data_IF_849546827796
#
_entry.id   IF_849546827796
#
_cell.length_a   1.000
_cell.length_b   1.000
_cell.length_c   1.000
_cell.angle_alpha   90.00
_cell.angle_beta   90.00
_cell.angle_gamma   90.00
#
_symmetry.space_group_name_H-M   'P 1'
#
loop_
_entity.id
_entity.type
_entity.pdbx_description
1 polymer ?
2 non-polymer ?
3 non-polymer ?
4 water ?
#
# COMPACT_ATOMS: atom_id res chain seq x y z
N UNK A 2 11.53 15.21 -16.55
CA UNK A 2 11.76 13.78 -16.14
C UNK A 2 10.93 13.36 -14.92
N UNK A 3 10.78 14.24 -13.94
CA UNK A 3 9.92 14.01 -12.78
C UNK A 3 10.56 13.17 -11.69
N UNK A 4 11.87 13.17 -11.64
CA UNK A 4 12.57 12.42 -10.63
C UNK A 4 12.76 13.22 -9.34
N UNK A 5 12.62 12.53 -8.21
CA UNK A 5 12.84 13.11 -6.89
C UNK A 5 14.18 12.61 -6.36
N UNK A 6 15.18 13.49 -6.37
CA UNK A 6 16.55 13.12 -5.99
C UNK A 6 16.66 12.30 -4.70
N UNK A 7 15.69 12.42 -3.80
CA UNK A 7 15.78 11.76 -2.49
C UNK A 7 15.84 10.22 -2.53
N UNK A 8 15.33 9.62 -3.61
CA UNK A 8 15.36 8.17 -3.75
C UNK A 8 16.64 7.74 -4.42
N UNK A 9 17.45 6.92 -3.75
CA UNK A 9 18.65 6.42 -4.41
C UNK A 9 18.91 4.95 -4.16
N UNK A 10 19.65 4.33 -5.06
CA UNK A 10 20.05 2.94 -4.91
C UNK A 10 20.92 2.87 -3.70
N UNK A 11 21.53 3.99 -3.36
CA UNK A 11 22.44 4.01 -2.23
C UNK A 11 21.71 4.05 -0.88
N UNK A 12 20.53 4.68 -0.85
CA UNK A 12 19.74 4.65 0.38
C UNK A 12 18.59 3.64 0.35
N UNK A 13 18.66 2.72 -0.60
CA UNK A 13 17.72 1.61 -0.61
C UNK A 13 18.34 0.52 0.25
N UNK A 14 17.70 0.21 1.37
CA UNK A 14 18.19 -0.87 2.22
C UNK A 14 17.77 -2.22 1.65
N UNK A 15 18.67 -3.17 1.66
CA UNK A 15 18.45 -4.46 1.04
C UNK A 15 18.31 -5.57 2.06
N UNK A 16 17.25 -6.37 1.88
CA UNK A 16 16.95 -7.51 2.73
C UNK A 16 16.46 -8.62 1.81
N UNK A 17 16.22 -9.80 2.34
CA UNK A 17 15.88 -10.87 1.41
C UNK A 17 14.52 -10.70 0.75
N UNK A 18 13.81 -9.67 1.15
CA UNK A 18 12.50 -9.43 0.59
C UNK A 18 12.52 -8.53 -0.63
N UNK A 19 13.63 -7.83 -0.87
CA UNK A 19 13.71 -6.91 -2.01
C UNK A 19 14.99 -7.06 -2.80
N UNK A 20 15.74 -8.10 -2.47
CA UNK A 20 17.01 -8.38 -3.12
C UNK A 20 16.90 -8.61 -4.63
N UNK A 21 16.05 -9.55 -5.05
CA UNK A 21 15.85 -9.82 -6.48
C UNK A 21 15.64 -8.52 -7.23
N UNK A 22 14.56 -7.83 -6.92
CA UNK A 22 14.24 -6.59 -7.58
C UNK A 22 15.48 -5.70 -7.61
N UNK A 23 16.08 -5.50 -6.46
CA UNK A 23 17.24 -4.64 -6.37
C UNK A 23 18.38 -5.12 -7.28
N UNK A 24 18.68 -6.41 -7.23
CA UNK A 24 19.77 -6.94 -8.03
C UNK A 24 19.47 -6.81 -9.50
N UNK A 25 18.25 -7.20 -9.89
CA UNK A 25 17.84 -7.12 -11.28
C UNK A 25 17.94 -5.67 -11.81
N UNK A 26 17.43 -4.73 -11.05
CA UNK A 26 17.49 -3.34 -11.46
C UNK A 26 18.96 -2.91 -11.65
N UNK A 27 19.81 -3.32 -10.72
CA UNK A 27 21.23 -2.99 -10.80
C UNK A 27 21.93 -3.66 -11.97
N UNK A 28 21.67 -4.94 -12.20
CA UNK A 28 22.22 -5.60 -13.36
C UNK A 28 21.78 -4.83 -14.62
N UNK A 29 20.53 -4.38 -14.64
CA UNK A 29 20.00 -3.71 -15.81
C UNK A 29 20.67 -2.36 -16.09
N UNK A 30 21.07 -1.67 -15.03
CA UNK A 30 21.72 -0.39 -15.18
C UNK A 30 23.09 -0.53 -15.83
N UNK A 31 23.71 -1.68 -15.66
CA UNK A 31 25.02 -1.92 -16.23
C UNK A 31 24.95 -2.37 -17.68
N UNK A 32 23.76 -2.74 -18.13
CA UNK A 32 23.55 -3.12 -19.51
C UNK A 32 22.20 -2.63 -20.02
N UNK A 33 21.91 -1.36 -19.78
CA UNK A 33 20.64 -0.75 -20.17
C UNK A 33 20.03 -1.28 -21.44
N UNK A 34 18.76 -1.70 -21.32
CA UNK A 34 17.99 -2.19 -22.43
C UNK A 34 18.45 -3.49 -23.06
N UNK A 35 19.55 -4.06 -22.62
CA UNK A 35 20.08 -5.24 -23.29
C UNK A 35 19.96 -6.58 -22.57
N UNK A 36 19.75 -6.55 -21.26
CA UNK A 36 19.70 -7.76 -20.47
C UNK A 36 18.25 -8.12 -20.16
N UNK A 37 17.56 -7.19 -19.52
CA UNK A 37 16.18 -7.39 -19.15
C UNK A 37 15.34 -6.29 -19.71
N UNK A 38 14.31 -6.64 -20.45
CA UNK A 38 13.41 -5.64 -20.99
C UNK A 38 12.14 -6.33 -21.40
N UNK A 39 11.05 -6.01 -20.72
CA UNK A 39 11.06 -5.04 -19.64
C UNK A 39 11.30 -5.68 -18.29
N UNK A 40 11.45 -4.82 -17.29
CA UNK A 40 11.47 -5.22 -15.90
C UNK A 40 10.12 -4.80 -15.34
N UNK A 41 9.43 -5.72 -14.67
CA UNK A 41 8.11 -5.43 -14.11
C UNK A 41 8.16 -5.76 -12.64
N UNK A 42 8.19 -4.72 -11.80
CA UNK A 42 8.24 -4.92 -10.36
C UNK A 42 6.85 -4.83 -9.74
N UNK A 43 6.51 -5.77 -8.86
CA UNK A 43 5.22 -5.72 -8.18
C UNK A 43 5.29 -6.07 -6.69
N UNK A 44 4.40 -5.45 -5.93
CA UNK A 44 4.33 -5.64 -4.51
C UNK A 44 3.30 -4.73 -3.90
N UNK A 45 2.99 -4.98 -2.65
CA UNK A 45 1.96 -4.20 -1.99
C UNK A 45 2.46 -2.80 -1.64
N UNK A 46 1.55 -1.95 -1.20
CA UNK A 46 1.90 -0.57 -0.85
C UNK A 46 3.06 -0.42 0.13
N UNK A 47 3.93 0.55 -0.13
CA UNK A 47 5.00 0.90 0.78
C UNK A 47 6.04 -0.19 0.80
N UNK A 48 6.37 -0.68 -0.36
CA UNK A 48 7.20 -1.84 -0.44
C UNK A 48 8.50 -1.60 -1.17
N UNK A 49 8.65 -0.40 -1.73
CA UNK A 49 9.87 -0.03 -2.40
C UNK A 49 9.78 0.22 -3.90
N UNK A 50 8.60 -0.03 -4.48
CA UNK A 50 8.43 0.12 -5.93
C UNK A 50 8.81 1.52 -6.44
N UNK A 51 8.22 2.56 -5.89
CA UNK A 51 8.48 3.89 -6.40
C UNK A 51 9.93 4.28 -6.10
N UNK A 52 10.37 3.99 -4.90
CA UNK A 52 11.72 4.29 -4.52
C UNK A 52 12.71 3.67 -5.51
N UNK A 53 12.50 2.40 -5.84
CA UNK A 53 13.41 1.69 -6.71
C UNK A 53 13.38 2.25 -8.15
N UNK A 54 12.19 2.52 -8.67
CA UNK A 54 12.09 3.08 -10.02
C UNK A 54 12.84 4.40 -10.08
N UNK A 55 12.60 5.25 -9.10
CA UNK A 55 13.19 6.56 -9.10
C UNK A 55 14.69 6.54 -8.82
N UNK A 56 15.14 5.56 -8.06
CA UNK A 56 16.56 5.44 -7.80
C UNK A 56 17.26 5.04 -9.10
N UNK A 57 16.64 4.14 -9.87
CA UNK A 57 17.20 3.75 -11.16
C UNK A 57 17.28 4.97 -12.07
N UNK A 58 16.19 5.73 -12.13
CA UNK A 58 16.15 6.90 -12.97
C UNK A 58 17.23 7.88 -12.60
N UNK A 59 17.37 8.15 -11.31
CA UNK A 59 18.40 9.09 -10.88
C UNK A 59 19.79 8.65 -11.30
N UNK A 60 20.05 7.34 -11.22
CA UNK A 60 21.32 6.79 -11.64
C UNK A 60 21.53 6.98 -13.12
N UNK A 61 20.56 6.57 -13.92
CA UNK A 61 20.69 6.68 -15.36
C UNK A 61 20.92 8.14 -15.78
N UNK A 62 20.33 9.06 -15.03
CA UNK A 62 20.46 10.46 -15.37
C UNK A 62 21.84 10.97 -14.98
N UNK A 63 22.28 10.56 -13.81
CA UNK A 63 23.59 10.94 -13.32
C UNK A 63 24.67 10.39 -14.24
N UNK A 64 24.31 9.40 -15.05
CA UNK A 64 25.25 8.80 -15.98
C UNK A 64 25.15 9.45 -17.35
N UNK A 65 24.10 10.26 -17.54
CA UNK A 65 23.91 10.99 -18.78
C UNK A 65 22.74 10.56 -19.65
N UNK A 66 21.97 9.57 -19.21
CA UNK A 66 20.85 9.06 -20.01
C UNK A 66 19.60 9.95 -19.94
N UNK A 67 18.82 9.92 -21.00
CA UNK A 67 17.56 10.65 -21.08
C UNK A 67 16.48 9.80 -20.39
N UNK A 68 15.81 10.35 -19.38
CA UNK A 68 14.89 9.56 -18.58
C UNK A 68 13.52 10.18 -18.41
N UNK A 69 12.49 9.37 -18.40
CA UNK A 69 11.19 9.88 -17.99
C UNK A 69 10.58 8.96 -16.93
N UNK A 70 10.02 9.57 -15.90
CA UNK A 70 9.28 8.84 -14.90
C UNK A 70 7.88 9.34 -14.91
N UNK A 71 6.93 8.44 -14.73
CA UNK A 71 5.56 8.87 -14.65
C UNK A 71 4.68 7.74 -14.14
N UNK A 72 3.67 8.09 -13.36
CA UNK A 72 2.72 7.10 -12.92
C UNK A 72 1.74 6.93 -14.05
N UNK A 73 1.14 5.77 -14.14
CA UNK A 73 0.25 5.47 -15.24
C UNK A 73 -0.92 6.44 -15.31
N UNK A 74 -1.41 6.88 -14.15
CA UNK A 74 -2.56 7.77 -14.14
C UNK A 74 -2.23 9.14 -14.69
N UNK A 75 -1.03 9.62 -14.37
CA UNK A 75 -0.60 10.93 -14.87
C UNK A 75 -0.29 10.79 -16.36
N UNK A 76 0.21 9.62 -16.74
CA UNK A 76 0.50 9.34 -18.13
C UNK A 76 -0.80 9.43 -18.90
N UNK A 77 -1.83 8.76 -18.38
CA UNK A 77 -3.15 8.75 -19.00
C UNK A 77 -3.69 10.17 -19.13
N UNK A 78 -3.56 10.92 -18.06
CA UNK A 78 -4.08 12.26 -18.01
C UNK A 78 -3.31 13.15 -18.98
N UNK A 79 -2.01 12.98 -19.04
CA UNK A 79 -1.20 13.78 -19.95
C UNK A 79 -1.51 13.46 -21.43
N UNK A 81 -4.38 12.39 -22.74
CA UNK A 81 -5.67 12.98 -23.09
C UNK A 81 -5.58 14.51 -23.27
N UNK A 82 -4.69 15.14 -22.52
CA UNK A 82 -4.49 16.58 -22.61
C UNK A 82 -3.83 16.98 -23.93
N UNK A 83 -2.79 16.25 -24.30
CA UNK A 83 -2.10 16.53 -25.55
C UNK A 83 -3.02 16.26 -26.72
N UNK A 84 -3.84 15.23 -26.58
CA UNK A 84 -4.76 14.85 -27.66
C UNK A 84 -5.76 15.94 -27.98
N UNK A 85 -6.27 16.61 -26.96
CA UNK A 85 -7.22 17.68 -27.22
C UNK A 85 -6.55 19.00 -27.62
N UNK A 86 -5.31 19.19 -27.18
CA UNK A 86 -4.59 20.41 -27.50
C UNK A 86 -4.08 20.34 -28.93
N UNK A 87 -4.13 19.15 -29.50
CA UNK A 87 -3.67 18.91 -30.86
C UNK A 87 -2.23 18.45 -30.90
N UNK A 88 -1.69 18.07 -29.75
CA UNK A 88 -0.29 17.73 -29.64
C UNK A 88 0.01 16.26 -29.33
N UNK A 89 -0.94 15.35 -29.57
CA UNK A 89 -0.67 13.98 -29.28
C UNK A 89 0.71 13.59 -29.81
N UNK A 90 1.13 14.20 -30.91
CA UNK A 90 2.41 13.88 -31.52
C UNK A 90 3.66 14.25 -30.69
N UNK A 91 3.59 15.34 -29.94
CA UNK A 91 4.70 15.70 -29.07
C UNK A 91 4.71 14.76 -27.87
N UNK A 92 3.53 14.28 -27.50
CA UNK A 92 3.41 13.28 -26.43
C UNK A 92 4.20 12.01 -26.79
N UNK A 93 3.94 11.47 -27.98
CA UNK A 93 4.60 10.25 -28.40
C UNK A 93 6.10 10.46 -28.53
N UNK A 94 6.48 11.44 -29.34
CA UNK A 94 7.89 11.69 -29.59
C UNK A 94 8.67 11.84 -28.30
N UNK A 96 8.02 10.48 -25.30
CA UNK A 96 8.20 9.17 -24.69
C UNK A 96 9.04 8.23 -25.52
N UNK A 97 8.97 8.37 -26.85
CA UNK A 97 9.66 7.45 -27.74
C UNK A 97 11.15 7.71 -27.82
N UNK A 98 11.59 8.80 -27.22
CA UNK A 98 12.96 9.23 -27.38
C UNK A 98 13.85 9.05 -26.15
N UNK A 99 13.37 8.38 -25.13
CA UNK A 99 14.17 8.27 -23.92
C UNK A 99 15.09 7.07 -23.94
N UNK A 100 16.07 7.05 -23.04
CA UNK A 100 16.91 5.86 -22.85
C UNK A 100 16.29 4.98 -21.76
N UNK A 101 15.44 5.58 -20.92
CA UNK A 101 14.89 4.90 -19.75
C UNK A 101 13.47 5.39 -19.47
N UNK A 102 12.48 4.52 -19.63
CA UNK A 102 11.11 4.87 -19.32
C UNK A 102 10.69 4.17 -18.01
N UNK A 103 10.15 4.94 -17.08
CA UNK A 103 9.72 4.36 -15.82
C UNK A 103 8.25 4.64 -15.66
N UNK A 104 7.42 3.59 -15.78
CA UNK A 104 5.99 3.72 -15.63
C UNK A 104 5.57 3.07 -14.34
N UNK A 105 5.11 3.88 -13.40
CA UNK A 105 4.78 3.43 -12.07
C UNK A 105 3.28 3.21 -11.94
N UNK A 106 2.86 2.26 -11.10
CA UNK A 106 1.45 1.98 -10.86
C UNK A 106 0.61 1.56 -12.09
N UNK A 107 1.17 0.67 -12.89
CA UNK A 107 0.55 0.18 -14.14
C UNK A 107 -0.90 -0.28 -14.01
N UNK A 108 -1.28 -0.72 -12.84
CA UNK A 108 -2.64 -1.17 -12.59
C UNK A 108 -3.67 -0.15 -13.05
N UNK A 109 -3.32 1.13 -12.93
CA UNK A 109 -4.24 2.21 -13.27
C UNK A 109 -4.43 2.41 -14.77
N UNK A 110 -3.74 1.60 -15.56
CA UNK A 110 -3.94 1.55 -17.00
C UNK A 110 -5.31 0.95 -17.35
N UNK A 111 -5.93 0.22 -16.41
CA UNK A 111 -7.19 -0.46 -16.72
C UNK A 111 -8.30 0.49 -17.10
N UNK A 112 -9.00 0.15 -18.18
CA UNK A 112 -10.07 0.99 -18.69
C UNK A 112 -9.57 1.99 -19.72
N UNK A 113 -8.41 2.56 -19.47
CA UNK A 113 -7.86 3.58 -20.35
C UNK A 113 -7.33 2.94 -21.62
N UNK A 114 -8.25 2.54 -22.50
CA UNK A 114 -7.90 1.84 -23.71
C UNK A 114 -6.95 2.62 -24.58
N UNK A 115 -7.27 3.89 -24.82
CA UNK A 115 -6.45 4.69 -25.70
C UNK A 115 -5.07 4.76 -25.11
N UNK A 116 -5.02 5.06 -23.82
CA UNK A 116 -3.75 5.13 -23.11
C UNK A 116 -2.95 3.85 -23.30
N UNK A 117 -3.61 2.70 -23.13
CA UNK A 117 -2.93 1.42 -23.31
C UNK A 117 -2.41 1.37 -24.73
N UNK A 118 -3.27 1.66 -25.69
CA UNK A 118 -2.83 1.60 -27.08
C UNK A 118 -1.64 2.54 -27.31
N UNK A 119 -1.74 3.75 -26.82
CA UNK A 119 -0.64 4.66 -27.03
C UNK A 119 0.64 4.18 -26.31
N UNK A 120 0.49 3.54 -25.16
CA UNK A 120 1.63 3.00 -24.44
C UNK A 120 2.25 1.78 -25.18
N UNK A 121 1.41 0.96 -25.80
CA UNK A 121 1.92 -0.16 -26.55
C UNK A 121 2.91 0.34 -27.60
N UNK A 122 2.46 1.34 -28.36
CA UNK A 122 3.27 1.84 -29.43
C UNK A 122 4.56 2.43 -28.92
N UNK A 123 4.49 3.15 -27.79
CA UNK A 123 5.70 3.66 -27.18
C UNK A 123 6.59 2.50 -26.69
N UNK A 124 5.98 1.52 -26.03
CA UNK A 124 6.68 0.33 -25.56
C UNK A 124 7.46 -0.36 -26.72
N UNK A 125 6.75 -0.71 -27.81
CA UNK A 125 7.39 -1.31 -28.96
C UNK A 125 8.60 -0.52 -29.46
N UNK A 126 8.43 0.79 -29.61
CA UNK A 126 9.50 1.62 -30.14
C UNK A 126 10.72 1.52 -29.26
N UNK A 127 10.55 1.83 -27.97
CA UNK A 127 11.67 1.75 -27.07
C UNK A 127 12.27 0.35 -27.13
N UNK A 128 11.41 -0.65 -27.23
CA UNK A 128 11.84 -2.03 -27.24
C UNK A 128 12.70 -2.36 -28.49
N UNK A 129 12.22 -1.99 -29.67
CA UNK A 129 12.94 -2.27 -30.90
C UNK A 129 14.27 -1.55 -30.91
N UNK A 130 14.39 -0.52 -30.09
CA UNK A 130 15.62 0.26 -30.01
C UNK A 130 16.46 -0.19 -28.82
N UNK A 131 15.99 -1.24 -28.15
CA UNK A 131 16.66 -1.72 -26.96
C UNK A 131 16.79 -0.63 -25.90
N UNK A 132 15.73 0.13 -25.72
CA UNK A 132 15.69 1.16 -24.67
C UNK A 132 15.04 0.53 -23.45
N UNK A 133 15.52 0.90 -22.26
CA UNK A 133 15.10 0.24 -21.04
C UNK A 133 13.73 0.66 -20.58
N UNK A 134 12.92 -0.31 -20.24
CA UNK A 134 11.61 -0.04 -19.71
C UNK A 134 11.52 -0.67 -18.34
N UNK A 135 11.08 0.09 -17.35
CA UNK A 135 10.84 -0.47 -16.04
C UNK A 135 9.43 -0.11 -15.62
N UNK A 136 8.62 -1.13 -15.33
CA UNK A 136 7.26 -0.93 -14.90
C UNK A 136 7.16 -1.33 -13.46
N UNK A 137 6.18 -0.78 -12.77
CA UNK A 137 5.90 -1.20 -11.40
C UNK A 137 4.38 -1.26 -11.24
N UNK A 138 3.94 -2.19 -10.41
CA UNK A 138 2.52 -2.41 -10.22
C UNK A 138 2.28 -2.96 -8.84
N UNK A 139 1.04 -2.91 -8.39
CA UNK A 139 0.73 -3.43 -7.08
C UNK A 139 0.31 -4.87 -7.22
N UNK A 140 0.29 -5.38 -8.44
CA UNK A 140 -0.13 -6.75 -8.64
C UNK A 140 0.54 -7.34 -9.86
N UNK A 141 0.63 -8.66 -9.87
CA UNK A 141 1.22 -9.43 -10.97
C UNK A 141 0.46 -9.15 -12.25
N UNK A 142 1.13 -9.14 -13.39
CA UNK A 142 0.43 -8.92 -14.67
C UNK A 142 -0.81 -9.81 -14.83
N UNK A 143 -0.73 -11.07 -14.42
CA UNK A 143 -1.87 -11.99 -14.54
C UNK A 143 -3.09 -11.48 -13.78
N UNK A 144 -2.91 -10.45 -12.97
CA UNK A 144 -4.02 -9.92 -12.20
C UNK A 144 -4.44 -8.56 -12.68
N UNK A 145 -3.79 -8.09 -13.73
CA UNK A 145 -4.19 -6.85 -14.36
C UNK A 145 -5.47 -7.02 -15.18
N UNK A 146 -6.62 -7.00 -14.53
CA UNK A 146 -7.89 -6.94 -15.26
C UNK A 146 -7.96 -5.59 -15.95
N UNK A 147 -8.54 -5.56 -17.14
CA UNK A 147 -8.69 -4.32 -17.86
C UNK A 147 -7.50 -3.86 -18.65
N UNK A 148 -6.37 -4.57 -18.56
CA UNK A 148 -5.22 -4.22 -19.40
C UNK A 148 -5.17 -5.23 -20.53
N UNK A 149 -4.94 -4.75 -21.75
CA UNK A 149 -4.97 -5.66 -22.89
C UNK A 149 -4.09 -6.87 -22.69
N UNK A 150 -4.43 -7.95 -23.39
CA UNK A 150 -3.68 -9.18 -23.37
C UNK A 150 -2.31 -9.00 -23.99
N UNK A 151 -2.25 -8.20 -25.04
CA UNK A 151 -0.99 -8.05 -25.72
C UNK A 151 0.01 -7.33 -24.84
N UNK A 152 -0.45 -6.37 -24.06
CA UNK A 152 0.45 -5.67 -23.15
C UNK A 152 0.93 -6.63 -22.09
N UNK A 153 0.02 -7.48 -21.64
CA UNK A 153 0.38 -8.47 -20.64
C UNK A 153 1.40 -9.49 -21.16
N UNK A 154 1.26 -9.95 -22.40
CA UNK A 154 2.25 -10.90 -22.92
C UNK A 154 3.58 -10.21 -22.95
N UNK A 155 3.59 -9.03 -23.53
CA UNK A 155 4.82 -8.27 -23.62
C UNK A 155 5.52 -8.18 -22.25
N UNK A 156 4.77 -7.81 -21.22
CA UNK A 156 5.38 -7.71 -19.91
C UNK A 156 5.96 -9.08 -19.58
N UNK A 157 5.25 -10.13 -19.95
CA UNK A 157 5.67 -11.44 -19.55
C UNK A 157 6.87 -11.95 -20.31
N UNK A 158 7.25 -11.21 -21.34
CA UNK A 158 8.41 -11.56 -22.10
C UNK A 158 9.66 -11.09 -21.38
N UNK A 159 9.48 -10.24 -20.38
CA UNK A 159 10.64 -9.72 -19.68
C UNK A 159 10.99 -10.43 -18.38
N UNK A 160 11.22 -9.65 -17.33
CA UNK A 160 11.47 -10.21 -16.01
C UNK A 160 10.52 -9.64 -14.97
N UNK A 161 9.81 -10.53 -14.29
CA UNK A 161 8.82 -10.15 -13.28
C UNK A 161 9.40 -10.44 -11.92
N UNK A 162 9.44 -9.46 -11.05
CA UNK A 162 9.96 -9.69 -9.72
C UNK A 162 9.09 -9.08 -8.62
N UNK A 163 8.65 -9.92 -7.70
CA UNK A 163 7.85 -9.48 -6.58
C UNK A 163 8.74 -8.78 -5.58
N UNK A 164 8.24 -7.75 -4.92
CA UNK A 164 9.05 -7.05 -3.93
C UNK A 164 8.32 -6.99 -2.60
N UNK A 165 9.06 -7.21 -1.53
CA UNK A 165 8.47 -7.20 -0.19
C UNK A 165 9.34 -6.42 0.79
N UNK A 166 8.68 -5.85 1.79
CA UNK A 166 9.39 -5.18 2.85
C UNK A 166 9.39 -6.08 4.07
N UNK A 167 10.44 -6.88 4.21
CA UNK A 167 10.51 -7.85 5.28
C UNK A 167 10.90 -7.25 6.63
N UNK A 168 10.73 -8.04 7.69
CA UNK A 168 11.00 -7.59 9.06
C UNK A 168 12.43 -7.09 9.29
N UNK A 169 13.41 -7.82 8.80
CA UNK A 169 14.79 -7.38 8.98
C UNK A 169 14.97 -6.01 8.36
N UNK A 170 14.27 -5.75 7.27
CA UNK A 170 14.37 -4.48 6.56
C UNK A 170 13.67 -3.31 7.30
N UNK A 171 12.41 -3.49 7.69
CA UNK A 171 11.71 -2.47 8.45
C UNK A 171 12.57 -2.06 9.63
N UNK A 172 13.06 -3.06 10.34
CA UNK A 172 13.92 -2.86 11.48
C UNK A 172 15.01 -1.84 11.15
N UNK A 173 15.80 -2.10 10.12
CA UNK A 173 16.85 -1.17 9.75
C UNK A 173 16.25 0.19 9.42
N UNK A 174 15.14 0.20 8.66
CA UNK A 174 14.51 1.46 8.32
C UNK A 174 14.09 2.19 9.61
N UNK A 175 13.42 1.48 10.49
CA UNK A 175 13.00 2.08 11.75
C UNK A 175 14.15 2.78 12.45
N UNK A 176 15.33 2.15 12.46
CA UNK A 176 16.48 2.78 13.06
C UNK A 176 16.81 4.05 12.32
N UNK A 177 16.81 4.02 10.99
CA UNK A 177 17.13 5.24 10.24
C UNK A 177 16.14 6.34 10.58
N UNK A 178 14.85 6.00 10.62
CA UNK A 178 13.79 6.97 10.89
C UNK A 178 13.92 7.61 12.26
N UNK A 179 14.22 6.80 13.27
CA UNK A 179 14.40 7.33 14.59
C UNK A 179 15.55 8.37 14.64
N UNK A 180 16.64 8.14 13.91
CA UNK A 180 17.69 9.15 13.79
C UNK A 180 17.22 10.36 12.98
N UNK A 181 16.43 10.14 11.93
CA UNK A 181 15.88 11.24 11.13
C UNK A 181 15.09 12.20 12.02
N UNK A 182 14.23 11.66 12.87
CA UNK A 182 13.34 12.47 13.65
C UNK A 182 13.82 12.70 15.09
N UNK A 183 15.11 12.49 15.30
CA UNK A 183 15.73 12.75 16.58
C UNK A 183 15.09 12.02 17.76
N UNK A 184 14.95 10.71 17.63
CA UNK A 184 14.52 9.93 18.76
C UNK A 184 15.64 8.99 19.09
N UNK A 185 15.52 8.28 20.19
CA UNK A 185 16.59 7.44 20.64
C UNK A 185 16.37 6.02 20.20
N UNK A 186 17.45 5.35 19.83
CA UNK A 186 17.35 3.95 19.41
C UNK A 186 17.21 3.07 20.64
N UNK A 187 16.06 3.17 21.27
CA UNK A 187 15.79 2.46 22.49
C UNK A 187 14.99 1.20 22.17
N UNK A 188 15.38 0.08 22.76
CA UNK A 188 14.75 -1.19 22.45
C UNK A 188 13.21 -1.11 22.39
N UNK A 189 12.59 -0.57 23.44
CA UNK A 189 11.12 -0.54 23.51
C UNK A 189 10.47 0.20 22.34
N UNK A 190 11.09 1.29 21.93
CA UNK A 190 10.55 2.10 20.86
C UNK A 190 10.66 1.32 19.56
N UNK A 191 11.87 0.82 19.30
CA UNK A 191 12.12 0.00 18.11
C UNK A 191 11.19 -1.17 18.10
N UNK A 192 11.05 -1.85 19.24
CA UNK A 192 10.10 -2.94 19.34
C UNK A 192 8.66 -2.48 19.08
N UNK A 193 8.24 -1.39 19.72
CA UNK A 193 6.89 -0.89 19.53
C UNK A 193 6.59 -0.71 18.07
N UNK A 194 7.56 -0.15 17.35
CA UNK A 194 7.37 0.14 15.96
C UNK A 194 7.33 -1.13 15.11
N UNK A 195 8.14 -2.14 15.48
CA UNK A 195 8.15 -3.38 14.73
C UNK A 195 6.78 -4.02 14.77
N UNK A 196 6.23 -4.11 15.97
CA UNK A 196 4.93 -4.73 16.15
C UNK A 196 3.76 -3.95 15.53
N UNK A 197 3.89 -2.64 15.39
CA UNK A 197 2.72 -1.86 14.93
C UNK A 197 2.83 -1.13 13.60
N UNK A 198 3.70 -1.57 12.71
CA UNK A 198 3.82 -0.94 11.42
C UNK A 198 4.32 -1.88 10.34
N UNK A 199 4.01 -1.55 9.08
CA UNK A 199 4.42 -2.35 7.94
C UNK A 199 5.02 -1.43 6.87
N UNK A 200 4.62 -0.17 6.92
CA UNK A 200 5.00 0.87 5.97
C UNK A 200 5.97 1.82 6.63
N UNK A 201 6.55 2.72 5.85
CA UNK A 201 7.27 3.84 6.39
C UNK A 201 6.24 4.91 6.76
N UNK A 202 5.11 4.92 6.06
CA UNK A 202 4.02 5.84 6.33
C UNK A 202 3.50 5.64 7.76
N UNK A 203 3.36 4.39 8.17
CA UNK A 203 2.85 4.08 9.50
C UNK A 203 3.93 4.36 10.54
N UNK A 204 5.18 4.16 10.16
CA UNK A 204 6.29 4.44 11.04
C UNK A 204 6.37 5.94 11.31
N UNK A 205 6.24 6.75 10.27
CA UNK A 205 6.25 8.20 10.46
C UNK A 205 5.00 8.66 11.22
N UNK A 206 3.87 8.01 10.96
CA UNK A 206 2.65 8.29 11.69
C UNK A 206 2.83 8.06 13.19
N UNK A 207 3.39 6.92 13.56
CA UNK A 207 3.66 6.66 14.98
C UNK A 207 4.66 7.66 15.54
N UNK A 208 5.72 7.94 14.78
CA UNK A 208 6.74 8.86 15.25
C UNK A 208 6.14 10.24 15.51
N UNK A 209 5.26 10.71 14.62
CA UNK A 209 4.59 12.00 14.78
C UNK A 209 3.88 12.02 16.14
N UNK A 210 3.19 10.93 16.46
CA UNK A 210 2.46 10.83 17.71
C UNK A 210 3.41 10.77 18.89
N UNK A 211 4.57 10.15 18.68
CA UNK A 211 5.53 10.03 19.76
C UNK A 211 6.15 11.38 20.09
N UNK A 212 6.46 12.18 19.07
CA UNK A 212 7.04 13.50 19.32
C UNK A 212 6.02 14.42 20.00
N UNK A 213 4.74 14.15 19.76
CA UNK A 213 3.69 15.01 20.26
C UNK A 213 3.37 14.69 21.70
N UNK A 214 3.15 13.42 21.98
CA UNK A 214 2.66 12.98 23.27
C UNK A 214 3.72 12.31 24.11
N UNK A 215 4.90 12.10 23.55
CA UNK A 215 5.94 11.33 24.21
C UNK A 215 5.67 9.84 23.97
N UNK A 216 6.71 9.01 23.97
CA UNK A 216 6.49 7.60 23.71
C UNK A 216 5.50 7.03 24.74
N UNK A 217 5.66 7.42 25.98
CA UNK A 217 4.80 6.89 27.04
C UNK A 217 3.40 7.51 27.04
N UNK A 218 3.26 8.64 26.34
CA UNK A 218 1.98 9.28 26.17
C UNK A 218 1.17 8.50 25.16
N UNK A 219 1.85 8.01 24.12
CA UNK A 219 1.20 7.20 23.10
C UNK A 219 0.75 5.88 23.69
N UNK A 220 1.61 5.29 24.51
CA UNK A 220 1.22 4.03 25.14
C UNK A 220 -0.02 4.21 26.00
N UNK A 221 -0.07 5.30 26.74
CA UNK A 221 -1.23 5.59 27.56
C UNK A 221 -2.47 5.81 26.71
N UNK A 222 -2.35 6.64 25.69
CA UNK A 222 -3.47 6.91 24.83
C UNK A 222 -3.96 5.61 24.21
N UNK A 223 -3.04 4.78 23.74
CA UNK A 223 -3.45 3.55 23.07
C UNK A 223 -4.09 2.55 24.03
N UNK A 224 -3.64 2.59 25.27
CA UNK A 224 -4.22 1.72 26.30
C UNK A 224 -5.65 2.12 26.55
N UNK A 225 -5.87 3.43 26.65
CA UNK A 225 -7.20 3.95 26.82
C UNK A 225 -8.09 3.58 25.64
N UNK A 226 -7.58 3.68 24.42
CA UNK A 226 -8.36 3.29 23.27
C UNK A 226 -8.78 1.82 23.39
N UNK A 227 -7.84 0.95 23.75
CA UNK A 227 -8.17 -0.47 23.93
C UNK A 227 -9.26 -0.68 24.99
N UNK A 228 -9.19 0.11 26.07
CA UNK A 228 -10.19 0.00 27.13
C UNK A 228 -11.55 0.32 26.55
N UNK A 229 -11.62 1.37 25.75
CA UNK A 229 -12.90 1.76 25.20
C UNK A 229 -13.49 0.68 24.32
N UNK A 230 -12.65 0.05 23.50
CA UNK A 230 -13.08 -1.04 22.64
C UNK A 230 -13.66 -2.17 23.48
N UNK A 232 -15.09 -1.62 26.37
CA UNK A 232 -16.33 -1.05 26.87
C UNK A 232 -17.43 -1.29 25.86
N UNK A 233 -17.09 -1.21 24.57
CA UNK A 233 -18.07 -1.44 23.53
C UNK A 233 -18.51 -2.91 23.52
N UNK A 234 -17.58 -3.81 23.81
CA UNK A 234 -17.91 -5.22 23.89
C UNK A 234 -18.85 -5.44 25.07
N UNK A 235 -18.52 -4.88 26.22
CA UNK A 235 -19.40 -4.94 27.39
C UNK A 235 -20.78 -4.46 26.98
N UNK A 236 -20.82 -3.40 26.18
CA UNK A 236 -22.09 -2.80 25.79
C UNK A 236 -22.93 -3.75 24.95
N UNK A 237 -22.39 -4.20 23.82
CA UNK A 237 -23.11 -5.11 22.96
C UNK A 237 -23.65 -6.28 23.76
N UNK A 238 -22.88 -6.71 24.75
CA UNK A 238 -23.28 -7.79 25.63
C UNK A 238 -24.59 -7.45 26.35
N UNK A 239 -24.49 -6.63 27.39
CA UNK A 239 -25.64 -6.24 28.19
C UNK A 239 -26.92 -5.97 27.39
N UNK A 240 -26.77 -5.65 26.11
CA UNK A 240 -27.93 -5.41 25.25
C UNK A 240 -28.41 -6.68 24.54
N UNK A 241 -27.47 -7.50 24.10
CA UNK A 241 -27.80 -8.71 23.34
C UNK A 241 -28.06 -9.92 24.22
N UNK A 242 -27.63 -9.85 25.48
CA UNK A 242 -27.81 -10.97 26.39
C UNK A 242 -26.80 -12.07 26.08
N UNK A 243 -25.53 -11.67 25.95
CA UNK A 243 -24.44 -12.59 25.75
C UNK A 243 -23.33 -12.11 26.67
N UNK A 244 -22.59 -13.03 27.27
CA UNK A 244 -21.50 -12.64 28.17
C UNK A 244 -20.29 -12.17 27.38
N UNK A 245 -19.38 -11.49 28.06
CA UNK A 245 -18.18 -11.01 27.40
C UNK A 245 -17.31 -12.19 27.02
N UNK A 246 -16.96 -12.99 28.02
CA UNK A 246 -16.15 -14.19 27.82
C UNK A 246 -16.61 -14.90 26.55
N UNK A 247 -17.91 -14.88 26.34
CA UNK A 247 -18.52 -15.53 25.18
C UNK A 247 -18.23 -14.75 23.89
N UNK A 248 -18.63 -13.48 23.87
CA UNK A 248 -18.51 -12.65 22.67
C UNK A 248 -17.12 -12.68 22.00
N UNK A 249 -16.13 -13.18 22.70
CA UNK A 249 -14.76 -13.19 22.18
C UNK A 249 -14.24 -14.55 21.73
N UNK A 250 -14.79 -15.08 20.64
CA UNK A 250 -14.34 -16.36 20.10
C UNK A 250 -15.08 -16.75 18.82
N UNK A 251 -14.57 -17.77 18.13
CA UNK A 251 -15.15 -18.22 16.87
C UNK A 251 -16.33 -19.17 17.07
N UNK A 252 -17.09 -18.96 18.14
CA UNK A 252 -18.25 -19.79 18.42
C UNK A 252 -19.42 -19.34 17.58
N UNK A 253 -19.66 -20.05 16.48
CA UNK A 253 -20.76 -19.72 15.57
C UNK A 253 -22.10 -20.10 16.20
N UNK A 254 -22.81 -19.12 16.74
CA UNK A 254 -24.07 -19.38 17.42
C UNK A 254 -25.21 -18.44 17.03
N UNK A 255 -24.95 -17.54 16.08
CA UNK A 255 -25.95 -16.59 15.61
C UNK A 255 -26.56 -15.75 16.75
N UNK A 256 -26.26 -16.14 17.98
CA UNK A 256 -26.66 -15.38 19.15
C UNK A 256 -25.41 -14.66 19.64
N UNK A 257 -24.29 -15.10 19.11
CA UNK A 257 -23.01 -14.53 19.43
C UNK A 257 -22.40 -14.00 18.14
N UNK A 258 -22.38 -14.84 17.13
CA UNK A 258 -21.83 -14.46 15.83
C UNK A 258 -22.43 -13.16 15.32
N UNK A 259 -23.69 -12.93 15.67
CA UNK A 259 -24.39 -11.72 15.24
C UNK A 259 -24.19 -10.56 16.20
N UNK A 260 -23.56 -10.83 17.33
CA UNK A 260 -23.23 -9.78 18.29
C UNK A 260 -21.80 -9.39 18.03
N UNK A 261 -21.05 -10.33 17.48
CA UNK A 261 -19.65 -10.13 17.15
C UNK A 261 -19.56 -9.18 15.97
N UNK A 262 -20.51 -9.29 15.05
CA UNK A 262 -20.55 -8.44 13.87
C UNK A 262 -20.79 -6.99 14.27
N UNK A 263 -21.91 -6.74 14.93
CA UNK A 263 -22.23 -5.37 15.35
C UNK A 263 -21.10 -4.76 16.18
N UNK A 264 -20.57 -5.54 17.12
CA UNK A 264 -19.49 -5.05 17.96
C UNK A 264 -18.36 -4.53 17.09
N UNK A 266 -18.38 -3.72 14.21
CA UNK A 266 -18.94 -2.57 13.52
C UNK A 266 -18.91 -1.33 14.41
N UNK A 267 -19.29 -1.51 15.66
CA UNK A 267 -19.31 -0.39 16.59
C UNK A 267 -17.88 0.09 16.90
N UNK A 268 -16.94 -0.83 17.02
CA UNK A 268 -15.55 -0.49 17.26
C UNK A 268 -15.05 0.28 16.07
N UNK A 269 -15.42 -0.19 14.89
CA UNK A 269 -14.99 0.48 13.66
C UNK A 269 -15.67 1.82 13.52
N UNK A 270 -16.98 1.85 13.63
CA UNK A 270 -17.72 3.07 13.32
C UNK A 270 -17.80 4.10 14.47
N UNK A 271 -17.86 3.61 15.71
CA UNK A 271 -18.00 4.50 16.84
C UNK A 271 -16.67 5.00 17.43
N UNK A 272 -15.67 4.13 17.50
CA UNK A 272 -14.37 4.54 18.05
C UNK A 272 -13.28 4.74 17.01
N UNK A 273 -13.61 4.57 15.73
CA UNK A 273 -12.63 4.78 14.66
C UNK A 273 -11.39 3.93 14.85
N UNK A 274 -11.59 2.67 15.22
CA UNK A 274 -10.47 1.75 15.40
C UNK A 274 -10.12 1.10 14.09
N UNK A 275 -8.84 0.95 13.82
CA UNK A 275 -8.42 0.31 12.59
C UNK A 275 -8.77 -1.16 12.63
N UNK A 276 -8.79 -1.77 11.43
CA UNK A 276 -9.05 -3.20 11.29
C UNK A 276 -8.14 -3.97 12.22
N UNK A 277 -6.83 -3.77 12.04
CA UNK A 277 -5.85 -4.42 12.88
C UNK A 277 -6.25 -4.27 14.34
N UNK A 278 -6.51 -3.03 14.77
CA UNK A 278 -6.90 -2.76 16.16
C UNK A 278 -8.14 -3.53 16.57
N UNK A 279 -9.16 -3.51 15.73
CA UNK A 279 -10.38 -4.24 16.00
C UNK A 279 -10.05 -5.73 16.07
N UNK A 280 -9.29 -6.22 15.09
CA UNK A 280 -8.90 -7.62 15.07
C UNK A 280 -8.21 -8.00 16.37
N UNK A 281 -7.30 -7.15 16.82
CA UNK A 281 -6.56 -7.41 18.05
C UNK A 281 -7.50 -7.40 19.25
N UNK A 282 -8.43 -6.47 19.24
CA UNK A 282 -9.38 -6.36 20.33
C UNK A 282 -10.10 -7.69 20.49
N UNK A 283 -10.72 -8.13 19.39
CA UNK A 283 -11.39 -9.40 19.38
C UNK A 283 -10.32 -10.45 19.11
N UNK A 284 -9.87 -11.11 20.17
CA UNK A 284 -8.76 -12.02 20.06
C UNK A 284 -8.84 -12.91 18.84
N UNK A 285 -8.00 -12.55 17.87
CA UNK A 285 -7.85 -13.24 16.60
C UNK A 285 -6.69 -12.54 15.95
N UNK A 286 -6.25 -13.04 14.80
CA UNK A 286 -5.21 -12.36 14.04
C UNK A 286 -5.22 -12.77 12.58
N UNK A 287 -5.89 -11.96 11.77
CA UNK A 287 -5.98 -12.19 10.34
C UNK A 287 -6.80 -11.07 9.70
N UNK A 288 -7.00 -11.16 8.39
CA UNK A 288 -7.74 -10.16 7.66
C UNK A 288 -9.22 -10.55 7.52
N UNK A 289 -9.51 -11.25 6.42
CA UNK A 289 -10.87 -11.69 6.10
C UNK A 289 -11.90 -11.34 7.18
N UNK A 290 -12.07 -12.26 8.14
CA UNK A 290 -13.06 -12.09 9.21
C UNK A 290 -13.71 -10.72 9.26
N UNK A 291 -12.99 -9.74 9.80
CA UNK A 291 -13.52 -8.40 9.98
C UNK A 291 -14.16 -7.83 8.72
N UNK A 292 -13.34 -7.57 7.71
CA UNK A 292 -13.82 -6.99 6.45
C UNK A 292 -15.26 -7.40 6.10
N UNK A 293 -15.47 -8.67 5.78
CA UNK A 293 -16.80 -9.12 5.38
C UNK A 293 -17.84 -9.04 6.51
N UNK A 294 -17.39 -9.13 7.75
CA UNK A 294 -18.29 -8.98 8.88
C UNK A 294 -18.94 -7.60 8.78
N UNK A 295 -18.11 -6.57 8.70
CA UNK A 295 -18.59 -5.22 8.55
C UNK A 295 -19.43 -5.10 7.27
N UNK A 296 -19.09 -5.92 6.26
CA UNK A 296 -19.86 -5.94 5.01
C UNK A 296 -21.28 -6.40 5.28
N UNK A 297 -21.41 -7.58 5.87
CA UNK A 297 -22.73 -8.12 6.19
C UNK A 297 -23.60 -7.08 6.86
N UNK A 298 -23.00 -6.33 7.79
CA UNK A 298 -23.72 -5.29 8.51
C UNK A 298 -24.26 -4.23 7.56
N UNK A 299 -23.57 -4.01 6.45
CA UNK A 299 -24.03 -3.05 5.46
C UNK A 299 -25.04 -3.66 4.49
N UNK A 300 -25.12 -4.99 4.48
CA UNK A 300 -26.10 -5.68 3.66
C UNK A 300 -27.47 -5.40 4.24
N UNK A 301 -27.51 -5.21 5.55
CA UNK A 301 -28.75 -4.96 6.26
C UNK A 301 -29.26 -3.54 6.06
N UNK A 302 -28.50 -2.73 5.33
CA UNK A 302 -28.90 -1.36 5.04
C UNK A 302 -29.98 -1.33 3.96
N UNK A 303 -29.85 -2.24 2.99
CA UNK A 303 -30.80 -2.33 1.90
C UNK A 303 -32.21 -1.98 2.35
N UNK A 306 -35.66 1.05 5.64
CA UNK A 306 -35.03 1.44 6.90
C UNK A 306 -35.44 0.46 8.00
N UNK A 307 -34.64 -0.59 8.19
CA UNK A 307 -34.99 -1.65 9.14
C UNK A 307 -33.90 -1.88 10.19
N UNK A 308 -32.92 -2.70 9.84
CA UNK A 308 -31.82 -3.07 10.71
C UNK A 308 -30.92 -1.87 10.95
N UNK A 309 -31.11 -0.82 10.15
CA UNK A 309 -30.32 0.40 10.24
C UNK A 309 -30.59 1.17 11.52
N UNK A 310 -31.86 1.27 11.90
CA UNK A 310 -32.27 2.02 13.09
C UNK A 310 -31.76 1.40 14.38
N UNK A 311 -31.67 0.07 14.40
CA UNK A 311 -31.12 -0.61 15.55
C UNK A 311 -29.67 -0.16 15.69
N UNK A 312 -28.84 -0.63 14.76
CA UNK A 312 -27.44 -0.26 14.74
C UNK A 312 -27.28 1.22 15.06
N UNK A 313 -28.11 2.04 14.44
CA UNK A 313 -28.06 3.48 14.65
C UNK A 313 -28.22 3.83 16.11
N UNK A 314 -29.18 3.17 16.75
CA UNK A 314 -29.45 3.40 18.15
C UNK A 314 -28.28 2.91 19.03
N UNK A 315 -27.70 1.77 18.65
CA UNK A 315 -26.58 1.22 19.38
C UNK A 315 -25.36 2.14 19.29
N UNK A 316 -25.17 2.71 18.11
CA UNK A 316 -24.07 3.63 17.86
C UNK A 316 -24.16 4.82 18.78
N UNK A 317 -25.36 5.39 18.89
CA UNK A 317 -25.57 6.58 19.71
C UNK A 317 -25.37 6.29 21.20
N UNK A 318 -25.92 5.18 21.66
CA UNK A 318 -25.75 4.81 23.06
C UNK A 318 -24.27 4.57 23.37
N UNK A 319 -23.62 3.73 22.57
CA UNK A 319 -22.19 3.49 22.73
C UNK A 319 -21.42 4.81 22.83
N UNK A 320 -21.73 5.77 21.98
CA UNK A 320 -21.05 7.06 22.02
C UNK A 320 -21.22 7.76 23.38
N UNK A 321 -22.45 7.95 23.79
CA UNK A 321 -22.75 8.61 25.05
C UNK A 321 -22.16 7.89 26.26
N UNK A 322 -22.04 6.58 26.18
CA UNK A 322 -21.57 5.79 27.31
C UNK A 322 -20.07 5.55 27.31
N UNK A 323 -19.45 5.54 26.14
CA UNK A 323 -18.05 5.19 26.05
C UNK A 323 -17.13 6.28 25.51
N UNK A 324 -17.68 7.29 24.86
CA UNK A 324 -16.82 8.33 24.26
C UNK A 324 -16.87 9.69 24.94
#
# INVERSE_FOLDING_TARGET
>A
KDFLNPKYTLENFIVGEGNRLAYEVVKEALENLGSLYNPIFIYGSVGTGKTHLLQAAGNEAKKRGYRVIYSSADDFAQAXVEHLKKGTINEFRNXYKSVDLLLLDDVQFLSGKERTQIEFFHIFNTLYLLEKQIILASDRHPQKLDGVSDRLVSRFEGGILVEIELDNKTRFKIIKEKLKEFNLELRKEVIDYLLENTKNVREIEGKIKLIKLKGFEGLERKERKERDKLXQIVEFVANYYAVKVEDILSDKRNKRTSEARKIAXYLCRKVCSASLIEIARAFKRKDHTTVIHAIRSVEEEKKKDRKFKHLVGFLEKQAFDKIC
#
